data_IF_506753070047
#
_entry.id   IF_506753070047
#
_cell.length_a   1.000
_cell.length_b   1.000
_cell.length_c   1.000
_cell.angle_alpha   90.00
_cell.angle_beta   90.00
_cell.angle_gamma   90.00
#
_symmetry.space_group_name_H-M   'P 1'
#
loop_
_entity.id
_entity.type
_entity.pdbx_description
1 polymer ?
#
# COMPACT_ATOMS: atom_id res chain seq x y z
N UNK A 1 24.62 0.96 10.02
CA UNK A 1 24.26 -0.01 10.49
C UNK A 1 23.50 -0.25 11.40
N UNK A 2 22.12 -0.98 11.21
CA UNK A 2 21.39 -1.70 12.67
C UNK A 2 22.59 -2.38 13.31
N UNK A 3 22.33 -2.44 14.79
CA UNK A 3 22.81 -3.26 16.13
C UNK A 3 22.51 -4.84 15.56
N UNK A 4 23.19 -5.82 15.70
CA UNK A 4 23.04 -6.93 15.34
C UNK A 4 22.08 -7.60 16.41
N UNK A 5 20.90 -8.45 15.69
CA UNK A 5 20.11 -9.15 16.99
C UNK A 5 20.42 -9.83 18.12
N UNK A 6 20.23 -10.00 19.32
CA UNK A 6 20.79 -10.51 20.06
C UNK A 6 20.95 -12.15 19.93
N UNK A 7 22.34 -12.46 20.08
CA UNK A 7 23.10 -14.09 20.34
C UNK A 7 21.70 -15.09 20.49
N UNK A 8 21.20 -14.97 21.13
CA UNK A 8 20.31 -16.12 21.52
C UNK A 8 19.19 -16.32 20.88
N UNK A 9 18.56 -15.07 20.08
CA UNK A 9 17.43 -14.78 19.38
C UNK A 9 17.87 -15.71 18.16
N UNK A 10 19.23 -15.45 17.22
CA UNK A 10 19.84 -16.49 16.13
C UNK A 10 20.13 -17.45 16.44
N UNK A 11 20.39 -17.91 17.88
CA UNK A 11 20.31 -19.56 18.25
C UNK A 11 19.29 -20.35 18.39
N UNK A 12 18.12 -19.76 18.80
CA UNK A 12 16.74 -20.17 18.59
C UNK A 12 16.38 -20.49 16.93
N UNK A 13 16.66 -19.46 16.11
CA UNK A 13 16.22 -19.38 14.70
C UNK A 13 16.87 -20.45 14.42
N UNK A 14 18.52 -20.63 13.91
CA UNK A 14 19.46 -22.10 13.87
C UNK A 14 18.62 -23.27 14.12
N UNK A 15 18.40 -23.14 15.86
CA UNK A 15 18.03 -24.37 15.86
C UNK A 15 16.49 -25.42 15.49
N UNK A 16 16.10 -23.54 15.25
CA UNK A 16 14.05 -23.88 14.25
C UNK A 16 14.49 -24.19 13.00
N UNK A 17 15.46 -23.86 12.57
CA UNK A 17 16.05 -24.18 11.36
C UNK A 17 16.60 -25.47 11.08
N UNK A 18 17.04 -26.27 12.13
CA UNK A 18 17.87 -27.75 12.19
C UNK A 18 16.67 -28.23 12.02
N UNK A 19 15.06 -28.07 12.83
CA UNK A 19 14.18 -29.18 12.97
C UNK A 19 13.57 -29.56 11.51
N UNK A 20 13.82 -28.71 10.53
CA UNK A 20 13.23 -28.36 9.55
C UNK A 20 13.44 -29.92 8.57
N UNK A 21 12.76 -30.26 7.17
CA UNK A 21 13.05 -31.82 6.81
C UNK A 21 13.48 -30.95 5.74
N UNK A 22 14.04 -29.95 5.30
CA UNK A 22 15.21 -29.64 4.38
C UNK A 22 16.17 -28.43 4.48
N UNK A 23 17.24 -28.86 4.36
CA UNK A 23 18.49 -27.83 4.79
C UNK A 23 18.50 -26.65 4.03
N UNK A 24 18.60 -25.29 4.88
CA UNK A 24 18.63 -24.20 3.93
C UNK A 24 20.14 -23.93 4.18
N UNK A 25 20.45 -22.91 3.30
CA UNK A 25 22.13 -22.63 2.92
C UNK A 25 21.78 -21.25 4.53
N UNK A 26 23.24 -21.80 4.92
CA UNK A 26 23.38 -20.52 6.15
C UNK A 26 23.10 -19.16 5.67
N UNK A 27 24.04 -18.96 4.48
CA UNK A 27 23.66 -17.62 3.84
C UNK A 27 22.77 -16.79 3.91
N UNK A 28 21.66 -17.56 3.26
CA UNK A 28 20.16 -17.25 3.26
C UNK A 28 20.06 -16.11 4.82
N UNK A 29 20.42 -17.04 6.04
CA UNK A 29 20.26 -16.36 6.60
C UNK A 29 20.82 -15.09 7.58
N UNK A 30 22.60 -15.26 6.92
CA UNK A 30 22.89 -14.06 7.03
C UNK A 30 22.76 -12.74 6.51
N UNK A 31 21.99 -13.38 5.28
CA UNK A 31 21.15 -12.22 4.68
C UNK A 31 20.48 -10.87 4.85
N UNK A 32 19.41 -11.96 5.83
CA UNK A 32 18.09 -11.40 6.89
C UNK A 32 18.78 -10.74 8.14
N UNK A 33 19.85 -10.93 8.70
CA UNK A 33 20.99 -10.47 9.62
C UNK A 33 21.25 -9.16 9.50
N UNK A 34 22.12 -9.22 7.62
CA UNK A 34 22.53 -8.26 7.31
C UNK A 34 21.57 -6.93 7.23
N UNK A 35 20.75 -7.37 6.38
CA UNK A 35 19.54 -6.41 6.14
C UNK A 35 18.58 -5.90 6.84
N UNK A 36 18.02 -6.63 7.47
CA UNK A 36 16.66 -6.64 8.36
C UNK A 36 17.19 -6.25 10.13
N UNK A 37 16.01 -4.86 9.85
CA UNK A 37 16.83 -4.26 11.54
C UNK A 37 15.94 -4.91 12.53
N UNK A 38 16.76 -4.60 13.73
CA UNK A 38 16.54 -5.71 14.93
C UNK A 38 14.92 -5.75 15.55
N UNK A 39 14.06 -4.41 15.02
CA UNK A 39 12.80 -4.49 15.09
C UNK A 39 12.08 -6.23 14.59
N UNK A 40 12.74 -6.14 13.55
CA UNK A 40 12.19 -7.35 13.12
C UNK A 40 12.13 -8.39 13.82
N UNK A 41 13.59 -8.79 14.25
CA UNK A 41 14.06 -10.16 15.04
C UNK A 41 13.45 -10.07 16.57
N UNK A 42 12.93 -9.05 16.60
CA UNK A 42 12.13 -8.66 18.80
C UNK A 42 10.85 -8.95 18.56
N UNK A 43 9.80 -8.79 17.07
CA UNK A 43 8.62 -8.93 16.81
C UNK A 43 7.61 -10.27 16.36
N UNK A 44 9.48 -10.97 16.02
CA UNK A 44 8.89 -12.30 15.22
C UNK A 44 9.26 -13.39 15.96
N UNK A 45 8.45 -14.54 16.22
CA UNK A 45 9.11 -15.69 16.86
C UNK A 45 9.96 -16.31 16.14
N UNK A 46 11.08 -16.92 16.75
CA UNK A 46 12.15 -17.56 15.70
C UNK A 46 12.11 -18.57 14.70
N UNK A 47 10.86 -19.55 15.42
CA UNK A 47 9.73 -20.32 14.61
C UNK A 47 9.33 -19.60 13.26
N UNK A 48 9.15 -18.42 12.95
CA UNK A 48 8.51 -17.69 12.50
C UNK A 48 9.33 -17.51 11.00
N UNK A 49 10.64 -16.53 11.93
CA UNK A 49 11.83 -16.22 10.90
C UNK A 49 12.31 -17.14 10.53
N UNK A 50 12.30 -18.40 10.97
CA UNK A 50 12.94 -19.75 10.39
C UNK A 50 12.19 -19.68 9.17
N UNK A 51 10.49 -19.77 9.43
CA UNK A 51 9.93 -20.19 8.22
C UNK A 51 9.85 -19.19 6.98
N UNK A 52 10.10 -18.06 7.64
CA UNK A 52 10.66 -16.82 6.67
C UNK A 52 11.70 -16.87 5.80
N UNK A 53 13.11 -17.37 6.44
CA UNK A 53 14.55 -17.95 5.74
C UNK A 53 13.73 -19.15 4.85
N UNK A 54 13.30 -19.97 4.92
CA UNK A 54 12.68 -21.47 4.35
C UNK A 54 12.57 -20.99 2.93
N UNK A 55 11.24 -20.25 3.09
CA UNK A 55 10.83 -19.30 1.91
C UNK A 55 11.12 -18.81 1.01
N UNK A 56 12.14 -17.76 1.35
CA UNK A 56 13.00 -17.04 1.00
C UNK A 56 14.34 -18.22 0.37
N UNK A 57 14.47 -19.00 0.52
CA UNK A 57 15.52 -20.64 0.18
C UNK A 57 14.94 -20.89 -1.44
N UNK A 58 13.71 -20.89 -1.11
CA UNK A 58 12.47 -21.99 -2.22
C UNK A 58 12.07 -20.66 -3.10
N UNK A 59 12.57 -19.57 -3.58
CA UNK A 59 12.58 -18.45 -4.64
C UNK A 59 13.46 -18.75 -5.41
N UNK A 60 13.00 -18.22 -6.67
CA UNK A 60 13.48 -18.76 -7.72
C UNK A 60 13.12 -18.10 -9.31
N UNK A 61 13.75 -18.14 -10.39
CA UNK A 61 12.76 -17.96 -11.55
C UNK A 61 11.41 -17.91 -12.21
N UNK A 62 10.77 -19.77 -11.42
CA UNK A 62 9.97 -19.91 -11.88
C UNK A 62 8.91 -19.92 -10.32
N UNK A 63 9.65 -19.03 -9.56
CA UNK A 63 8.57 -19.00 -8.06
C UNK A 63 9.29 -17.75 -7.01
N UNK A 64 8.82 -16.32 -7.90
CA UNK A 64 9.63 -15.57 -7.16
C UNK A 64 8.89 -14.43 -6.35
N UNK A 65 7.80 -15.65 -5.65
CA UNK A 65 7.42 -15.00 -4.22
C UNK A 65 6.83 -16.51 -3.39
N UNK A 66 6.82 -16.44 -2.17
CA UNK A 66 6.18 -17.37 -1.40
C UNK A 66 5.08 -16.78 -0.31
N UNK A 67 3.88 -16.98 0.02
CA UNK A 67 3.20 -16.23 1.12
C UNK A 67 2.73 -18.04 1.49
N UNK A 68 2.82 -17.38 2.98
CA UNK A 68 2.06 -18.35 3.90
C UNK A 68 1.29 -17.65 5.27
N UNK A 69 -0.03 -18.42 5.73
CA UNK A 69 -0.80 -17.93 6.50
C UNK A 69 -0.91 -18.73 7.75
N UNK A 70 -0.35 -18.06 9.10
CA UNK A 70 -0.65 -18.62 10.04
C UNK A 70 -1.34 -18.08 11.06
N UNK A 71 -2.29 -18.85 11.63
CA UNK A 71 -3.45 -18.42 12.28
C UNK A 71 -2.86 -17.73 13.75
N UNK A 72 -3.71 -17.02 14.24
CA UNK A 72 -3.25 -16.17 15.26
C UNK A 72 -4.22 -15.95 16.69
N UNK A 73 -4.11 -15.70 17.85
CA UNK A 73 -5.00 -16.05 18.59
C UNK A 73 -6.69 -14.97 18.36
N UNK A 74 -7.40 -15.04 18.75
CA UNK A 74 -8.83 -13.99 18.58
C UNK A 74 -8.89 -14.04 17.02
N UNK A 75 -9.06 -14.92 16.49
CA UNK A 75 -9.54 -15.07 14.70
C UNK A 75 -8.55 -13.95 13.98
N UNK A 76 -7.74 -13.84 14.83
CA UNK A 76 -6.40 -13.16 13.94
C UNK A 76 -5.25 -13.97 12.86
N UNK A 77 -4.73 -13.73 11.95
CA UNK A 77 -4.01 -14.67 10.96
C UNK A 77 -2.30 -13.52 10.74
N UNK A 78 -1.67 -14.05 10.41
CA UNK A 78 -0.19 -13.53 10.19
C UNK A 78 0.04 -13.84 8.84
N UNK A 79 -0.11 -13.25 7.71
CA UNK A 79 0.08 -13.24 6.48
C UNK A 79 1.86 -12.60 5.90
N UNK A 80 2.64 -14.00 6.01
CA UNK A 80 4.02 -13.00 5.86
C UNK A 80 4.29 -14.07 3.87
N UNK A 81 4.82 -12.63 3.61
CA UNK A 81 5.32 -12.67 2.18
C UNK A 81 7.05 -12.43 1.93
N UNK A 82 7.55 -13.11 1.30
CA UNK A 82 8.97 -13.51 0.75
C UNK A 82 8.88 -13.69 -0.85
N UNK A 83 9.23 -12.49 -1.58
CA UNK A 83 9.18 -11.80 -2.88
C UNK A 83 10.97 -11.38 -3.36
N UNK A 84 10.77 -11.53 -4.60
CA UNK A 84 11.37 -10.52 -5.01
C UNK A 84 11.05 -9.33 -5.25
N UNK A 85 11.98 -8.34 -4.94
CA UNK A 85 11.78 -6.96 -4.85
C UNK A 85 11.33 -6.30 -6.32
N UNK A 86 10.09 -5.65 -6.95
CA UNK A 86 9.60 -4.99 -7.48
C UNK A 86 8.98 -3.67 -7.40
N UNK A 87 9.23 -2.64 -7.94
CA UNK A 87 9.00 -1.20 -7.94
C UNK A 87 7.23 -1.74 -8.05
N UNK A 88 6.82 -0.94 -7.07
CA UNK A 88 5.34 -0.55 -6.79
C UNK A 88 4.56 -1.95 -6.22
N UNK A 89 5.30 -3.35 -5.58
CA UNK A 89 5.14 -4.54 -4.98
C UNK A 89 4.21 -4.17 -3.55
N UNK A 90 4.58 -3.13 -2.30
CA UNK A 90 3.71 -3.51 -1.45
C UNK A 90 2.10 -2.36 -2.02
N UNK A 91 1.75 -1.69 -2.53
CA UNK A 91 0.48 -1.50 -2.77
C UNK A 91 0.12 -2.86 -3.54
N UNK A 92 0.53 -3.93 -4.24
CA UNK A 92 -0.27 -4.70 -5.04
C UNK A 92 -0.39 -5.90 -3.89
N UNK A 93 0.41 -6.13 -2.94
CA UNK A 93 0.14 -6.50 -1.56
C UNK A 93 -0.81 -5.97 -0.22
N UNK A 94 -0.95 -4.73 -0.42
CA UNK A 94 -2.15 -3.84 0.39
C UNK A 94 -3.58 -4.31 -0.58
N UNK A 95 -3.36 -3.67 -1.54
CA UNK A 95 -4.66 -4.11 -2.48
C UNK A 95 -4.96 -5.42 -2.27
N UNK A 96 -4.18 -6.83 -2.71
CA UNK A 96 -4.35 -7.73 -2.76
C UNK A 96 -5.42 -8.30 -1.70
N UNK A 97 -4.43 -8.30 -0.30
CA UNK A 97 -5.10 -8.27 1.06
C UNK A 97 -6.97 -7.84 1.34
N UNK A 98 -6.67 -6.53 0.91
CA UNK A 98 -8.03 -5.85 1.31
C UNK A 98 -8.88 -6.52 0.33
N UNK A 99 -8.74 -6.45 -0.95
CA UNK A 99 -9.55 -7.50 -1.99
C UNK A 99 -9.87 -9.11 -1.78
N UNK A 100 -9.37 -9.70 -0.37
CA UNK A 100 -9.34 -11.16 -0.24
C UNK A 100 -10.18 -9.96 0.99
N UNK A 101 -10.68 -9.34 1.61
CA UNK A 101 -11.57 -8.82 2.33
C UNK A 101 -10.61 -9.66 3.37
N UNK A 102 -9.74 -9.09 3.89
CA UNK A 102 -8.44 -9.13 5.45
C UNK A 102 -7.88 -7.54 5.18
N UNK A 103 -8.56 -7.20 6.97
CA UNK A 103 -8.07 -5.65 7.18
C UNK A 103 -6.62 -6.03 7.78
N UNK A 104 -6.01 -5.23 7.27
CA UNK A 104 -4.79 -5.07 8.25
C UNK A 104 -4.70 -4.55 9.39
N UNK A 105 -4.20 -4.63 10.20
CA UNK A 105 -4.31 -4.32 11.64
C UNK A 105 -2.81 -3.95 12.39
N UNK A 106 -1.54 -4.92 11.80
CA UNK A 106 -0.10 -4.38 12.02
C UNK A 106 0.24 -4.87 10.95
N UNK A 107 1.85 -4.72 11.05
CA UNK A 107 2.55 -5.16 10.02
C UNK A 107 3.91 -4.89 9.50
N UNK A 108 4.91 -5.22 9.54
CA UNK A 108 5.93 -5.24 9.58
C UNK A 108 6.70 -5.07 7.65
N UNK A 109 7.16 -4.53 6.87
CA UNK A 109 7.61 -4.17 5.28
C UNK A 109 8.83 -4.04 5.33
N UNK A 110 9.86 -5.04 4.97
CA UNK A 110 11.13 -4.25 4.64
C UNK A 110 12.23 -5.10 3.41
N UNK A 111 12.35 -4.11 2.19
CA UNK A 111 13.24 -4.51 1.59
C UNK A 111 14.75 -4.96 2.15
N UNK A 112 14.94 -5.80 1.53
CA UNK A 112 16.17 -6.07 1.43
C UNK A 112 17.49 -7.13 0.41
N UNK A 113 18.24 -7.39 -0.27
CA UNK A 113 18.76 -7.70 -0.79
C UNK A 113 18.22 -7.77 -2.22
N UNK A 114 17.42 -7.28 -2.69
CA UNK A 114 16.60 -7.43 -3.94
C UNK A 114 15.26 -8.57 -3.65
N UNK A 115 14.76 -8.26 -2.16
CA UNK A 115 13.73 -9.26 -2.00
C UNK A 115 12.97 -8.91 -1.09
N UNK A 116 11.64 -8.92 -0.65
CA UNK A 116 11.16 -8.52 0.68
C UNK A 116 11.04 -9.33 1.69
N UNK A 117 10.50 -8.80 2.61
CA UNK A 117 9.92 -9.80 3.94
C UNK A 117 8.97 -9.10 4.35
N UNK A 118 7.70 -9.31 4.06
CA UNK A 118 6.39 -8.34 4.73
C UNK A 118 5.62 -9.47 5.39
N UNK A 119 5.75 -8.77 6.56
CA UNK A 119 4.29 -9.70 7.20
C UNK A 119 3.43 -8.72 7.85
N UNK A 120 2.03 -8.86 7.52
CA UNK A 120 1.21 -8.32 7.88
C UNK A 120 0.05 -9.17 8.98
N UNK A 121 -0.06 -8.60 9.97
CA UNK A 121 -1.41 -9.09 10.81
C UNK A 121 -2.81 -8.65 10.26
N UNK A 122 -3.48 -9.56 10.45
CA UNK A 122 -5.24 -9.46 9.22
C UNK A 122 -5.97 -9.78 10.01
N UNK A 123 -7.14 -9.82 10.25
CA UNK A 123 -8.70 -9.70 10.67
C UNK A 123 -9.49 -10.05 9.54
N UNK A 124 -10.37 -11.21 9.30
CA UNK A 124 -11.36 -11.36 7.94
C UNK A 124 -12.20 -10.62 8.24
N UNK A 125 -12.83 -9.79 7.61
CA UNK A 125 -14.05 -8.98 7.23
C UNK A 125 -15.08 -9.84 6.77
N UNK A 126 -16.59 -8.71 7.26
CA UNK A 126 -17.45 -9.13 5.97
C UNK A 126 -17.89 -10.69 6.21
N UNK A 127 -17.71 -11.17 6.81
CA UNK A 127 -18.28 -12.52 7.24
C UNK A 127 -17.15 -13.67 6.79
N UNK A 128 -15.89 -13.39 6.18
CA UNK A 128 -15.11 -14.00 5.22
C UNK A 128 -14.69 -15.23 6.51
N UNK A 129 -14.29 -16.41 6.56
CA UNK A 129 -13.35 -17.42 7.75
C UNK A 129 -11.84 -17.04 7.31
N UNK A 130 -10.77 -18.10 7.69
CA UNK A 130 -10.04 -17.74 7.91
C UNK A 130 -9.20 -17.82 5.94
N UNK A 131 -8.27 -17.12 5.93
CA UNK A 131 -7.59 -16.94 4.67
C UNK A 131 -7.01 -18.29 3.94
N UNK A 132 -7.61 -17.92 2.76
CA UNK A 132 -7.21 -19.17 2.06
C UNK A 132 -5.55 -19.21 1.39
N UNK A 133 -4.40 -19.90 1.77
CA UNK A 133 -3.83 -19.63 1.29
C UNK A 133 -2.91 -19.94 0.11
N UNK A 134 -3.12 -21.22 -0.52
CA UNK A 134 -3.44 -20.91 -1.99
C UNK A 134 -3.75 -20.14 -2.48
N UNK A 135 -4.87 -19.98 -2.34
CA UNK A 135 -5.28 -19.13 -3.25
C UNK A 135 -5.24 -17.16 -3.18
N UNK A 136 -4.31 -16.84 -2.12
CA UNK A 136 -3.39 -15.87 -1.78
C UNK A 136 -2.39 -15.64 -2.53
N UNK A 137 -1.49 -17.04 -2.14
CA UNK A 137 -0.26 -17.01 -3.09
C UNK A 137 -0.61 -17.38 -4.63
N UNK A 138 -1.62 -17.68 -5.01
CA UNK A 138 -1.91 -17.74 -6.28
C UNK A 138 -2.55 -16.39 -7.12
N UNK A 139 -3.20 -15.87 -6.39
CA UNK A 139 -3.29 -14.79 -7.00
C UNK A 139 -2.18 -13.04 -6.74
N UNK A 140 -0.96 -13.60 -5.72
CA UNK A 140 -0.02 -12.57 -6.06
C UNK A 140 0.87 -13.27 -6.95
N UNK A 141 1.09 -14.42 -7.07
CA UNK A 141 1.98 -14.64 -8.30
C UNK A 141 1.65 -13.94 -9.69
N UNK A 142 0.15 -13.88 -9.68
CA UNK A 142 -0.83 -13.46 -11.05
C UNK A 142 -0.21 -12.37 -11.18
N UNK A 143 -0.23 -11.19 -9.67
CA UNK A 143 0.05 -10.02 -10.09
C UNK A 143 1.31 -9.92 -10.37
N UNK A 144 2.60 -9.96 -9.27
CA UNK A 144 3.76 -10.18 -9.66
C UNK A 144 4.46 -10.70 -10.64
N UNK A 145 3.97 -11.60 -11.45
CA UNK A 145 4.26 -11.66 -13.41
C UNK A 145 3.66 -10.59 -13.82
N UNK A 146 2.36 -10.24 -13.69
CA UNK A 146 2.12 -8.76 -14.29
C UNK A 146 3.25 -7.75 -14.25
N UNK A 147 3.44 -7.71 -13.15
CA UNK A 147 4.69 -6.63 -12.77
C UNK A 147 6.22 -6.60 -13.54
N UNK A 148 6.22 -7.96 -13.18
CA UNK A 148 7.74 -8.60 -13.78
C UNK A 148 7.40 -8.33 -15.31
N UNK A 149 6.06 -8.69 -16.00
CA UNK A 149 6.07 -7.92 -17.33
C UNK A 149 6.27 -6.66 -17.86
N UNK A 150 6.09 -5.73 -16.84
CA UNK A 150 6.03 -4.06 -17.34
C UNK A 150 4.15 -3.67 -17.52
N UNK A 151 3.81 -5.09 -17.18
CA UNK A 151 2.18 -4.96 -16.97
C UNK A 151 1.42 -4.31 -15.82
N UNK A 152 1.80 -3.19 -15.06
CA UNK A 152 1.85 -2.71 -13.63
C UNK A 152 0.95 -1.90 -13.68
N UNK A 153 -0.12 -1.30 -14.73
CA UNK A 153 -1.07 -1.12 -14.63
C UNK A 153 -2.12 -1.79 -14.87
N UNK A 154 -2.40 -2.93 -15.63
CA UNK A 154 -2.85 -4.18 -15.30
C UNK A 154 -3.08 -4.65 -14.35
N UNK A 155 -2.26 -4.89 -13.49
CA UNK A 155 -2.03 -5.60 -12.21
C UNK A 155 -3.01 -4.68 -11.28
N UNK A 156 -2.96 -3.24 -11.50
CA UNK A 156 -3.61 -2.12 -10.63
C UNK A 156 -4.86 -2.59 -10.85
N UNK A 157 -5.82 -2.59 -11.90
CA UNK A 157 -6.80 -2.06 -12.74
C UNK A 157 -7.72 -3.12 -12.13
N UNK A 158 -6.77 -4.72 -12.46
CA UNK A 158 -7.24 -5.95 -11.67
C UNK A 158 -7.88 -5.80 -10.17
N UNK A 159 -6.58 -5.59 -9.55
CA UNK A 159 -6.68 -4.66 -8.10
C UNK A 159 -7.78 -3.86 -7.49
N UNK A 160 -8.10 -2.83 -8.37
CA UNK A 160 -9.26 -2.05 -8.45
C UNK A 160 -10.61 -2.21 -8.48
N UNK A 161 -10.70 -3.42 -9.51
CA UNK A 161 -12.04 -3.61 -9.99
C UNK A 161 -12.55 -5.37 -8.62
N UNK A 162 -11.35 -5.64 -8.29
CA UNK A 162 -11.62 -6.15 -7.16
C UNK A 162 -12.22 -5.67 -5.74
N UNK A 163 -11.60 -4.29 -5.59
CA UNK A 163 -11.33 -3.70 -4.71
C UNK A 163 -13.28 -3.25 -4.97
N UNK A 164 -13.44 -2.61 -5.67
CA UNK A 164 -14.78 -2.42 -5.50
C UNK A 164 -15.82 -2.91 -5.52
N UNK A 165 -15.99 -4.25 -5.71
CA UNK A 165 -16.94 -5.73 -5.47
C UNK A 165 -16.15 -6.33 -3.39
N UNK A 166 -15.05 -5.71 -3.02
CA UNK A 166 -15.49 -5.87 -1.60
C UNK A 166 -15.82 -5.44 -0.90
N UNK A 167 -15.66 -3.74 -1.05
CA UNK A 167 -15.75 -2.57 -0.50
C UNK A 167 -17.70 -2.62 0.00
N UNK A 168 -18.17 -2.81 0.96
CA UNK A 168 -19.16 -2.42 1.16
C UNK A 168 -19.71 -0.81 1.09
N UNK A 169 -21.09 -0.66 1.06
CA UNK A 169 -21.64 1.06 1.28
C UNK A 169 -21.03 1.66 1.90
N UNK A 170 -20.60 3.12 1.92
CA UNK A 170 -19.60 3.83 2.90
C UNK A 170 -19.93 3.63 4.16
N UNK A 171 -19.48 3.83 5.18
CA UNK A 171 -19.99 4.43 6.53
C UNK A 171 -20.47 5.27 6.59
N UNK A 172 -21.81 5.33 6.59
CA UNK A 172 -22.44 6.87 6.80
C UNK A 172 -21.61 8.22 5.89
N UNK A 173 -22.85 9.35 6.15
CA UNK A 173 -22.10 10.78 5.80
C UNK A 173 -21.32 11.45 7.10
N UNK A 174 -20.05 11.46 7.25
CA UNK A 174 -18.98 11.94 7.76
C UNK A 174 -18.32 12.66 6.88
N UNK A 175 -17.62 13.94 7.28
CA UNK A 175 -16.04 14.44 7.17
C UNK A 175 -15.37 13.23 7.86
N UNK A 176 -14.06 12.90 7.02
CA UNK A 176 -13.07 12.18 7.74
C UNK A 176 -12.28 13.30 8.46
N UNK A 177 -12.18 13.11 9.63
CA UNK A 177 -11.05 13.82 11.22
C UNK A 177 -10.02 13.36 9.61
N UNK A 178 -9.02 14.95 9.75
CA UNK A 178 -7.75 15.36 8.93
C UNK A 178 -6.71 14.28 9.44
N UNK A 179 -5.47 13.73 8.37
CA UNK A 179 -4.76 12.81 8.78
C UNK A 179 -3.60 13.88 9.01
N UNK A 180 -2.80 13.66 10.19
CA UNK A 180 -1.57 13.80 10.76
C UNK A 180 -0.39 13.04 9.87
N UNK A 181 0.03 13.73 9.08
CA UNK A 181 1.07 13.45 8.68
C UNK A 181 2.52 14.05 9.02
N UNK A 182 3.59 13.53 9.36
CA UNK A 182 4.74 14.55 9.53
C UNK A 182 5.98 13.43 8.98
N UNK A 183 6.60 14.35 8.92
CA UNK A 183 8.09 14.13 8.15
C UNK A 183 9.16 14.36 9.02
N UNK A 184 10.44 13.61 9.30
CA UNK A 184 11.10 13.35 9.73
C UNK A 184 12.15 12.84 9.14
N UNK A 185 13.71 13.52 8.60
CA UNK A 185 14.70 13.71 7.70
C UNK A 185 16.00 13.05 8.45
N UNK A 186 15.71 13.71 9.61
CA UNK A 186 16.82 12.93 10.67
C UNK A 186 16.66 10.96 11.48
N UNK A 187 15.52 11.16 11.30
CA UNK A 187 15.28 9.86 12.15
C UNK A 187 16.25 8.86 11.01
N UNK A 188 16.54 8.97 10.18
CA UNK A 188 17.04 8.03 9.10
C UNK A 188 18.58 8.74 8.31
N UNK A 189 19.35 8.14 8.12
CA UNK A 189 20.35 8.68 7.45
C UNK A 189 20.09 8.52 5.58
N UNK A 190 19.45 7.34 5.55
CA UNK A 190 19.44 7.10 4.00
C UNK A 190 17.79 7.50 3.74
N UNK A 191 16.85 7.27 4.13
CA UNK A 191 15.42 7.65 3.60
C UNK A 191 14.49 8.83 4.57
N UNK A 192 13.92 9.26 3.83
CA UNK A 192 13.04 10.73 4.91
C UNK A 192 11.65 9.46 5.04
N UNK A 193 12.08 9.87 6.16
CA UNK A 193 10.56 8.95 7.55
C UNK A 193 9.36 9.65 7.09
N UNK A 194 8.29 9.37 7.20
CA UNK A 194 6.81 9.86 7.13
C UNK A 194 5.93 8.67 8.00
N UNK A 195 5.22 9.70 9.30
CA UNK A 195 4.50 9.62 10.09
C UNK A 195 3.25 9.54 9.62
N UNK A 196 2.36 8.72 9.26
CA UNK A 196 0.67 8.98 8.42
C UNK A 196 -0.30 8.48 9.87
N UNK A 197 -0.90 9.68 10.88
CA UNK A 197 -1.81 8.98 11.62
C UNK A 197 -3.38 9.34 11.49
N UNK A 198 -3.91 8.66 11.78
CA UNK A 198 -5.51 9.21 11.34
C UNK A 198 -6.62 8.00 11.58
N UNK A 199 -7.99 8.27 11.41
CA UNK A 199 -9.24 7.20 11.27
C UNK A 199 -8.86 6.30 9.97
N UNK A 200 -8.62 4.92 10.47
CA UNK A 200 -8.44 4.03 9.76
C UNK A 200 -9.73 3.27 9.15
N UNK A 201 -9.39 3.42 7.30
CA UNK A 201 -10.65 3.43 7.01
C UNK A 201 -10.04 1.90 5.34
N UNK A 202 -11.03 1.30 5.57
CA UNK A 202 -10.78 0.47 4.37
C UNK A 202 -10.38 0.69 2.95
N UNK A 203 -9.12 0.40 2.38
CA UNK A 203 -8.61 0.90 1.47
C UNK A 203 -7.43 1.76 1.67
N UNK A 204 -7.85 2.25 2.82
CA UNK A 204 -6.49 3.53 2.32
C UNK A 204 -4.88 3.20 2.26
N UNK A 205 -4.68 2.12 3.22
CA UNK A 205 -3.05 2.01 3.30
C UNK A 205 -2.86 1.54 1.68
N UNK A 206 -4.00 0.28 1.03
CA UNK A 206 -3.57 0.56 -0.65
C UNK A 206 -3.14 1.82 -1.14
N UNK A 207 -4.60 2.56 -1.28
CA UNK A 207 -4.40 3.79 -1.99
C UNK A 207 -3.27 4.92 -1.79
N UNK A 208 -2.87 4.63 -0.30
CA UNK A 208 -1.85 5.25 0.03
C UNK A 208 -0.20 5.14 -0.63
N UNK A 209 -0.41 3.63 -0.83
CA UNK A 209 0.79 2.95 -1.19
C UNK A 209 0.38 2.90 -2.28
N UNK A 210 -0.03 2.91 -3.44
CA UNK A 210 -0.45 3.26 -5.11
C UNK A 210 -0.03 4.57 -5.25
N UNK A 211 -0.67 5.61 -4.77
CA UNK A 211 -0.10 7.13 -4.97
C UNK A 211 1.34 7.09 -4.69
N UNK A 212 1.95 6.76 -3.78
CA UNK A 212 3.40 6.40 -3.91
C UNK A 212 4.08 6.26 -5.05
N UNK A 213 3.80 5.03 -5.28
CA UNK A 213 4.75 4.12 -6.10
C UNK A 213 4.28 4.74 -7.32
N UNK A 214 3.03 5.26 -7.82
CA UNK A 214 2.39 6.45 -8.92
C UNK A 214 3.08 7.78 -9.03
N UNK A 215 3.92 8.13 -7.88
CA UNK A 215 4.79 9.35 -7.75
C UNK A 215 6.60 8.94 -8.00
N UNK A 216 6.67 7.85 -8.44
CA UNK A 216 8.33 7.08 -8.11
C UNK A 216 8.70 7.46 -7.11
N UNK A 217 7.88 7.06 -5.91
CA UNK A 217 7.88 7.53 -4.43
C UNK A 217 8.33 5.43 -4.40
N UNK A 218 9.68 4.72 -3.47
CA UNK A 218 10.09 3.32 -3.37
C UNK A 218 9.83 3.61 -1.58
N UNK A 219 9.47 2.43 -1.47
CA UNK A 219 8.74 2.49 -0.18
C UNK A 219 9.91 1.19 0.19
N UNK A 220 11.09 1.65 1.36
CA UNK A 220 12.11 0.57 2.06
C UNK A 220 11.43 -0.39 3.08
N UNK A 221 10.92 0.66 3.77
CA UNK A 221 10.00 -0.10 5.34
C UNK A 221 9.09 0.62 5.45
N UNK A 222 8.49 -0.20 5.99
CA UNK A 222 7.14 0.36 6.69
C UNK A 222 6.74 -0.39 7.92
N UNK A 223 6.23 0.22 8.98
CA UNK A 223 5.74 -0.21 10.48
C UNK A 223 3.81 -0.06 10.20
N UNK A 224 3.32 -0.95 10.37
CA UNK A 224 1.70 -0.42 10.07
C UNK A 224 1.32 -1.06 11.57
N UNK A 225 0.71 -0.31 12.47
CA UNK A 225 -0.29 -0.11 13.63
C UNK A 225 -1.70 0.68 13.42
N UNK A 226 -2.47 -0.19 13.52
CA UNK A 226 -4.02 0.14 14.17
C UNK A 226 -4.25 -0.16 15.59
N UNK A 227 -4.02 0.94 16.10
CA UNK A 227 -4.75 1.09 17.63
C UNK A 227 -6.16 1.82 17.45
N UNK A 228 -7.10 0.57 17.88
CA UNK A 228 -8.59 1.18 17.63
C UNK A 228 -9.41 0.97 16.23
N UNK A 229 -9.49 2.36 15.74
CA UNK A 229 -10.45 2.59 14.81
C UNK A 229 -9.24 3.98 14.25
N UNK A 230 -7.67 3.93 14.87
CA UNK A 230 -6.79 4.67 14.72
C UNK A 230 -5.49 3.80 14.10
N UNK A 231 -5.26 4.73 12.29
CA UNK A 231 -3.83 3.88 11.71
C UNK A 231 -2.68 4.96 12.44
N UNK A 232 -1.68 4.61 12.88
CA UNK A 232 -0.43 4.81 12.89
C UNK A 232 0.57 4.30 12.11
N UNK A 233 0.98 4.76 10.72
CA UNK A 233 1.61 3.70 10.18
C UNK A 233 3.23 4.94 9.63
N UNK A 234 4.06 4.20 9.65
CA UNK A 234 5.50 4.82 9.51
C UNK A 234 5.99 4.46 8.52
N UNK A 235 6.16 4.94 7.07
CA UNK A 235 6.96 4.88 6.08
C UNK A 235 8.06 5.09 6.08
N UNK A 236 9.59 4.69 5.64
CA UNK A 236 10.65 4.83 5.07
C UNK A 236 10.45 4.98 3.90
N UNK A 237 10.66 5.98 2.99
CA UNK A 237 10.33 6.19 1.33
C UNK A 237 11.80 7.06 0.97
N UNK A 238 11.83 6.64 -0.46
CA UNK A 238 12.74 7.47 -1.35
C UNK A 238 12.53 7.51 -2.23
N UNK A 239 12.54 8.65 -3.06
CA UNK A 239 12.23 9.02 -4.56
C UNK A 239 13.10 7.71 -5.26
N UNK A 240 12.80 7.06 -6.39
CA UNK A 240 13.05 5.74 -7.22
C UNK A 240 14.54 6.00 -7.21
N UNK A 241 15.17 7.17 -7.41
CA UNK A 241 16.65 7.66 -7.14
C UNK A 241 17.92 7.02 -6.24
N UNK A 242 16.69 6.72 -4.93
CA UNK A 242 17.40 6.45 -4.00
C UNK A 242 17.70 7.81 -3.33
N UNK A 243 16.90 8.61 -3.70
CA UNK A 243 17.27 10.21 -2.73
C UNK A 243 16.19 10.48 -1.77
N UNK A 244 16.31 11.23 -0.64
CA UNK A 244 15.13 12.05 0.21
C UNK A 244 14.17 12.75 -0.28
N UNK A 245 13.66 13.00 0.24
CA UNK A 245 12.48 14.02 0.16
C UNK A 245 12.48 14.86 0.97
N UNK A 246 13.31 16.11 1.15
CA UNK A 246 14.00 16.89 1.79
C UNK A 246 13.36 19.02 1.33
N UNK A 247 12.99 18.41 0.01
CA UNK A 247 12.30 20.07 -0.18
C UNK A 247 10.59 20.19 0.30
N UNK A 248 10.80 21.42 0.67
CA UNK A 248 9.65 21.56 1.53
C UNK A 248 8.25 21.55 0.49
N UNK A 249 8.16 21.97 -0.40
CA UNK A 249 7.29 22.11 -1.67
C UNK A 249 6.89 20.60 -1.85
N UNK A 250 7.53 19.52 -1.87
CA UNK A 250 7.61 18.23 -2.82
C UNK A 250 7.01 17.38 -1.21
N UNK A 251 7.24 17.81 0.01
CA UNK A 251 6.49 17.42 1.24
C UNK A 251 5.11 17.58 1.23
N UNK A 252 4.70 19.17 1.41
CA UNK A 252 3.72 20.08 0.95
C UNK A 252 2.65 19.09 0.04
N UNK A 253 3.09 18.87 -1.54
CA UNK A 253 2.99 18.43 -2.35
C UNK A 253 2.64 16.60 -1.63
N UNK A 254 3.30 15.95 -0.99
CA UNK A 254 2.69 14.83 -0.54
C UNK A 254 2.03 14.62 0.77
N UNK A 255 1.70 15.77 1.36
CA UNK A 255 0.92 15.72 1.86
C UNK A 255 -0.51 16.25 1.93
N UNK A 256 -0.47 16.70 0.87
CA UNK A 256 -1.96 17.54 -0.05
C UNK A 256 -2.45 16.10 -0.64
N UNK A 257 -1.84 15.22 -1.15
CA UNK A 257 -2.05 14.17 -2.03
C UNK A 257 -2.69 13.39 -0.76
N UNK A 258 -1.57 12.63 0.04
CA UNK A 258 -2.19 11.53 1.13
C UNK A 258 -3.73 12.01 1.33
N UNK A 259 -3.56 13.21 2.02
CA UNK A 259 -5.20 13.69 2.63
C UNK A 259 -6.25 13.87 1.76
N UNK A 260 -5.55 14.13 0.36
CA UNK A 260 -7.28 14.02 -0.94
C UNK A 260 -7.11 12.70 -0.95
N UNK A 261 -6.41 11.93 -1.61
CA UNK A 261 -6.48 9.87 -1.47
C UNK A 261 -7.28 9.82 -0.22
N UNK A 262 -7.05 9.95 1.19
CA UNK A 262 -7.97 9.26 2.41
C UNK A 262 -9.37 9.99 1.90
N UNK A 263 -9.83 11.39 1.63
CA UNK A 263 -10.74 11.84 1.02
C UNK A 263 -11.68 11.03 0.34
N UNK A 264 -10.82 10.57 -0.57
CA UNK A 264 -11.34 10.03 -2.30
C UNK A 264 -11.92 8.95 -2.45
N UNK A 265 -10.79 7.92 -1.07
CA UNK A 265 -11.16 6.10 -1.00
C UNK A 265 -12.42 6.43 -0.04
N UNK A 266 -12.53 7.12 0.99
CA UNK A 266 -14.44 6.71 1.11
C UNK A 266 -15.28 7.27 0.17
N UNK A 267 -15.07 7.96 -0.76
CA UNK A 267 -15.95 7.90 -1.84
C UNK A 267 -16.06 7.15 -3.05
N UNK A 268 -15.22 6.04 -2.71
CA UNK A 268 -14.69 4.80 -3.76
C UNK A 268 -16.15 4.19 -4.36
N UNK A 269 -16.67 3.87 -2.63
CA UNK A 269 -18.07 3.17 -2.53
C UNK A 269 -19.55 3.08 -3.72
N UNK A 270 -18.94 4.72 -3.48
CA UNK A 270 -20.15 5.55 -4.33
C UNK A 270 -19.90 6.28 -5.83
N UNK A 271 -18.85 5.97 -6.03
CA UNK A 271 -18.62 5.68 -7.81
C UNK A 271 -19.08 4.74 -8.38
N UNK A 272 -19.20 5.18 -9.97
CA UNK A 272 -20.34 4.03 -10.63
C UNK A 272 -19.37 3.36 -11.59
N UNK A 273 -17.85 3.54 -11.30
CA UNK A 273 -17.00 2.89 -11.97
C UNK A 273 -15.89 3.35 -10.71
N UNK A 274 -15.99 2.44 -9.41
CA UNK A 274 -14.48 3.15 -8.56
C UNK A 274 -13.28 2.41 -9.03
N UNK A 275 -13.20 2.02 -9.72
CA UNK A 275 -11.30 1.42 -10.49
C UNK A 275 -11.12 2.39 -11.84
N UNK A 276 -12.25 3.23 -12.21
CA UNK A 276 -11.90 4.08 -13.17
C UNK A 276 -11.72 5.41 -12.33
N UNK A 277 -12.37 5.95 -11.60
CA UNK A 277 -12.64 6.94 -10.42
C UNK A 277 -11.12 6.87 -10.12
N UNK A 278 -10.37 6.33 -9.17
CA UNK A 278 -9.34 5.84 -8.68
C UNK A 278 -7.85 6.45 -9.75
N UNK A 279 -8.23 5.64 -10.76
CA UNK A 279 -7.20 6.18 -11.73
C UNK A 279 -7.07 7.50 -12.63
N UNK A 280 -8.55 8.12 -12.82
CA UNK A 280 -8.59 9.22 -13.19
C UNK A 280 -8.35 9.93 -12.45
N UNK A 281 -8.51 10.11 -11.02
CA UNK A 281 -7.86 11.32 -9.72
C UNK A 281 -6.27 11.13 -9.78
N UNK A 282 -5.81 9.72 -9.61
CA UNK A 282 -4.40 9.98 -9.72
C UNK A 282 -4.20 10.64 -11.12
N UNK A 283 -4.11 10.84 -11.95
CA UNK A 283 -3.87 11.82 -12.96
C UNK A 283 -4.73 13.00 -12.60
N UNK A 284 -5.10 13.28 -12.00
CA UNK A 284 -5.59 14.97 -12.24
C UNK A 284 -4.59 15.29 -10.67
N UNK A 285 -4.22 14.45 -10.10
CA UNK A 285 -3.39 14.76 -8.80
C UNK A 285 -1.75 15.27 -9.61
N UNK A 286 -1.43 14.17 -9.96
CA UNK A 286 -0.27 14.27 -10.97
C UNK A 286 -0.20 15.43 -11.74
N UNK A 287 -1.38 16.07 -12.25
CA UNK A 287 -1.58 17.63 -13.42
C UNK A 287 -1.24 18.53 -11.65
N UNK A 288 -2.52 18.78 -10.98
CA UNK A 288 -2.56 19.22 -10.05
C UNK A 288 -1.24 20.05 -9.62
N UNK A 289 -0.43 18.88 -9.48
CA UNK A 289 0.93 18.97 -8.79
C UNK A 289 2.12 19.32 -9.81
N UNK A 290 2.17 18.65 -11.05
CA UNK A 290 2.86 19.64 -12.03
C UNK A 290 3.18 20.95 -11.87
N UNK A 291 2.07 21.97 -11.67
CA UNK A 291 1.74 23.16 -11.50
C UNK A 291 1.07 23.32 -12.67
N UNK A 292 0.54 22.60 -13.78
CA UNK A 292 -0.04 22.64 -15.17
C UNK A 292 -1.42 23.17 -14.44
N UNK A 293 -1.52 24.54 -15.65
CA UNK A 293 -2.85 25.29 -15.45
C UNK A 293 -4.28 24.55 -15.57
N UNK A 294 -4.60 24.30 -14.01
CA UNK A 294 -6.32 24.16 -14.20
C UNK A 294 -6.95 24.61 -15.25
N UNK A 295 -8.04 24.28 -15.57
CA UNK A 295 -8.80 24.70 -16.25
C UNK A 295 -9.59 25.85 -16.29
N UNK A 296 -9.07 27.10 -16.61
CA UNK A 296 -9.48 28.71 -16.45
C UNK A 296 -10.65 28.82 -17.51
N UNK A 297 -12.25 29.06 -16.68
CA UNK A 297 -13.05 29.20 -18.13
C UNK A 297 -14.34 29.61 -17.40
N UNK A 298 -15.00 30.53 -17.81
CA UNK A 298 -16.49 30.54 -17.21
C UNK A 298 -17.15 29.22 -17.19
N UNK A 299 -17.51 29.20 -15.77
CA UNK A 299 -17.92 27.81 -15.23
C UNK A 299 -17.23 26.87 -15.03
N UNK A 300 -16.05 26.94 -14.84
CA UNK A 300 -15.26 25.93 -14.68
C UNK A 300 -15.13 25.96 -13.35
N UNK A 301 -15.62 24.70 -12.68
CA UNK A 301 -15.87 25.10 -11.27
C UNK A 301 -13.49 24.69 -10.48
N UNK A 302 -13.65 26.09 -9.90
CA UNK A 302 -12.13 26.76 -9.41
C UNK A 302 -11.08 25.00 -8.91
N UNK A 303 -10.41 24.48 -9.48
CA UNK A 303 -9.76 23.48 -8.35
C UNK A 303 -9.65 23.54 -7.04
N UNK A 304 -9.25 24.71 -6.14
CA UNK A 304 -9.66 24.72 -5.03
C UNK A 304 -10.95 24.43 -4.17
N UNK A 305 -11.64 24.66 -5.12
CA UNK A 305 -13.33 24.22 -4.90
C UNK A 305 -13.49 22.97 -5.22
N UNK A 306 -13.31 22.32 -5.74
CA UNK A 306 -13.33 20.80 -5.70
C UNK A 306 -13.03 20.00 -5.08
N UNK A 307 -11.61 20.39 -4.88
CA UNK A 307 -10.56 19.77 -4.02
C UNK A 307 -10.90 20.56 -2.52
N UNK A 308 -11.60 20.99 -1.98
CA UNK A 308 -11.49 22.38 -0.71
C UNK A 308 -12.86 21.46 -0.03
N UNK A 309 -13.65 20.88 -0.50
CA UNK A 309 -15.15 20.89 0.33
C UNK A 309 -15.02 18.83 -0.48
N UNK A 310 -15.94 18.31 0.79
CA UNK A 310 -16.72 17.11 0.58
C UNK A 310 -17.24 16.41 -0.44
N UNK A 311 -18.42 17.75 -0.49
CA UNK A 311 -19.27 17.89 -1.87
C UNK A 311 -18.65 17.71 -3.31
N UNK A 312 -17.76 18.58 -3.50
CA UNK A 312 -16.70 19.12 -4.80
C UNK A 312 -16.02 17.43 -5.09
N UNK A 313 -15.80 17.06 -3.76
CA UNK A 313 -14.86 15.75 -4.23
C UNK A 313 -16.10 14.12 -4.30
N UNK A 314 -17.36 14.25 -3.79
CA UNK A 314 -18.42 13.58 -4.24
C UNK A 314 -18.57 13.73 -6.06
N UNK A 315 -18.99 15.13 -6.33
CA UNK A 315 -18.83 15.25 -7.75
C UNK A 315 -17.44 14.42 -7.92
N UNK A 316 -16.52 15.19 -7.80
CA UNK A 316 -15.24 14.55 -8.53
C UNK A 316 -15.49 12.98 -8.95
N UNK A 317 -15.91 12.20 -7.19
CA UNK A 317 -15.69 10.65 -7.53
C UNK A 317 -16.38 10.08 -8.62
N UNK A 318 -18.04 10.87 -8.56
CA UNK A 318 -18.89 10.62 -9.50
C UNK A 318 -18.91 10.78 -10.93
N UNK A 319 -17.82 11.77 -11.28
CA UNK A 319 -17.64 12.48 -12.64
C UNK A 319 -16.51 11.16 -13.18
N UNK A 320 -15.47 11.38 -12.38
CA UNK A 320 -14.48 10.17 -12.58
C UNK A 320 -14.54 8.82 -12.99
N UNK A 321 -15.77 8.32 -12.11
CA UNK A 321 -16.45 6.54 -12.29
C UNK A 321 -17.07 6.83 -13.25
N UNK A 322 -17.78 7.53 -13.74
CA UNK A 322 -18.80 7.71 -15.30
C UNK A 322 -18.66 7.40 -16.32
N UNK A 323 -17.17 7.99 -17.13
CA UNK A 323 -16.82 7.42 -18.01
C UNK A 323 -15.72 8.21 -18.97
N UNK A 324 -14.86 7.63 -19.52
CA UNK A 324 -13.42 8.38 -19.87
C UNK A 324 -13.94 9.35 -21.34
N UNK A 325 -15.03 9.42 -21.51
CA UNK A 325 -15.57 10.54 -22.39
C UNK A 325 -15.63 11.73 -21.43
N UNK A 326 -16.59 11.76 -20.51
CA UNK A 326 -16.39 13.27 -19.32
C UNK A 326 -15.03 13.34 -18.71
N UNK A 327 -14.12 12.13 -18.36
CA UNK A 327 -13.02 12.32 -18.35
C UNK A 327 -12.21 13.48 -19.17
N UNK A 328 -12.81 13.24 -20.41
CA UNK A 328 -11.84 13.55 -21.12
C UNK A 328 -12.40 15.12 -21.71
N UNK A 329 -13.53 14.96 -21.71
CA UNK A 329 -14.18 17.15 -21.79
C UNK A 329 -14.03 17.52 -20.36
N UNK A 330 -13.94 16.88 -19.19
CA UNK A 330 -12.92 17.59 -17.99
C UNK A 330 -11.92 17.94 -18.05
N UNK A 331 -11.32 17.39 -18.80
CA UNK A 331 -9.60 17.53 -19.31
C UNK A 331 -9.88 18.71 -20.35
N UNK A 332 -10.61 18.76 -21.04
CA UNK A 332 -10.58 19.61 -22.47
C UNK A 332 -11.03 20.75 -22.66
N UNK A 333 -12.20 21.08 -20.98
CA UNK A 333 -12.70 22.70 -20.86
C UNK A 333 -13.80 22.28 -21.49
N UNK A 334 -14.87 21.31 -22.07
CA UNK A 334 -15.86 21.12 -22.71
C UNK A 334 -17.46 21.21 -21.16
N UNK A 335 -17.25 22.45 -20.67
CA UNK A 335 -18.21 22.42 -19.44
C UNK A 335 -19.91 22.09 -19.60
N UNK A 336 -20.10 22.51 -21.08
CA UNK A 336 -21.49 22.25 -21.37
C UNK A 336 -22.12 20.85 -21.85
N UNK A 337 -21.06 20.23 -21.74
CA UNK A 337 -21.78 18.83 -21.88
C UNK A 337 -21.17 18.32 -21.06
N UNK A 338 -21.14 18.68 -19.65
CA UNK A 338 -20.69 17.81 -18.27
C UNK A 338 -22.33 18.51 -17.42
N UNK A 339 -23.31 19.86 -18.03
CA UNK A 339 -24.35 20.02 -17.38
C UNK A 339 -25.01 19.02 -17.33
N UNK A 340 -25.22 18.22 -18.46
CA UNK A 340 -26.44 16.85 -18.53
C UNK A 340 -26.68 15.66 -17.12
N UNK A 341 -25.00 15.61 -16.71
CA UNK A 341 -25.13 15.02 -16.06
C UNK A 341 -24.51 14.64 -14.37
N UNK A 342 -24.49 16.02 -14.24
CA UNK A 342 -24.46 16.40 -12.90
C UNK A 342 -25.98 16.73 -12.24
#
# INVERSE_FOLDING_TARGET
>A
MSSPPPPSVLDAVRAALARGASPVDAKILDEFVAHLDPGYFAEEAPEDVAAHVRMAAELGPSRPARLSVTARAGGRYDVAVIAFDYFAEFSILCGLLTAHRLSIESGHVHTFARKIVDVFRVVPWGGRGAPEEAALERDLLEMLGLIADRRTDEARERLNRRLAESLGPPPGEGAIAPLEIAFDNQASAQWTVVDVQGRDTPGFLYALANALALREIYVHRVRIESVGREARDRFWIARRGGRKIEDARDQQALRLAVALIKQFTHLLPSAPDPALALRYFDQFLDRAMAGDPTPQGPGAPETPGLLGSPEGLRELARLLGSSAFLWEDFLRMQFEHLLPVL
#
